data_IF_171859016929
#
_entry.id   IF_171859016929
#
_cell.length_a   1.000
_cell.length_b   1.000
_cell.length_c   1.000
_cell.angle_alpha   90.00
_cell.angle_beta   90.00
_cell.angle_gamma   90.00
#
_symmetry.space_group_name_H-M   'P 1'
#
loop_
_entity.id
_entity.type
_entity.pdbx_description
1 polymer ?
#
# COMPACT_ATOMS: atom_id res chain seq x y z
N UNK A 1 2.97 -7.44 -57.26
CA UNK A 1 4.11 -7.97 -57.68
C UNK A 1 4.45 -8.28 -58.27
N UNK A 2 5.43 -8.10 -59.16
CA UNK A 2 6.05 -8.40 -59.95
C UNK A 2 7.43 -9.11 -59.79
N UNK A 3 7.60 -9.02 -58.99
CA UNK A 3 8.77 -10.04 -58.07
C UNK A 3 8.82 -9.89 -56.56
N UNK A 4 9.76 -11.12 -56.17
CA UNK A 4 10.10 -11.29 -54.48
C UNK A 4 11.43 -11.41 -54.17
N UNK A 5 12.17 -10.58 -53.54
CA UNK A 5 13.75 -10.51 -53.03
C UNK A 5 13.84 -12.51 -52.44
N UNK A 6 12.71 -12.84 -51.91
CA UNK A 6 12.93 -14.15 -51.42
C UNK A 6 11.95 -15.34 -52.28
N UNK A 7 12.20 -14.77 -53.54
CA UNK A 7 11.69 -16.46 -54.24
C UNK A 7 13.01 -17.37 -55.17
N UNK A 8 12.79 -18.57 -55.08
CA UNK A 8 13.97 -19.48 -55.08
C UNK A 8 14.98 -18.70 -56.64
N UNK A 9 13.98 -18.24 -57.28
CA UNK A 9 14.79 -17.66 -58.70
C UNK A 9 15.57 -16.13 -58.68
N UNK A 10 14.88 -15.76 -57.77
CA UNK A 10 15.74 -14.48 -57.60
C UNK A 10 17.15 -14.55 -57.06
N UNK A 11 17.16 -15.69 -55.82
CA UNK A 11 17.98 -16.19 -54.75
C UNK A 11 19.53 -16.66 -56.06
N UNK A 12 18.59 -17.81 -56.98
CA UNK A 12 19.67 -18.41 -57.82
C UNK A 12 19.92 -17.36 -58.37
N UNK A 13 19.29 -16.40 -59.11
CA UNK A 13 19.92 -15.45 -60.28
C UNK A 13 21.39 -14.46 -59.50
N UNK A 14 21.00 -14.30 -58.00
CA UNK A 14 21.73 -13.52 -56.99
C UNK A 14 23.18 -14.46 -56.92
N UNK A 15 22.88 -15.98 -56.60
CA UNK A 15 24.25 -16.65 -56.56
C UNK A 15 24.65 -17.01 -58.07
N UNK A 16 24.68 -16.72 -58.82
CA UNK A 16 24.71 -16.60 -60.43
C UNK A 16 25.76 -15.69 -60.31
N UNK A 17 25.25 -14.33 -60.72
CA UNK A 17 26.04 -12.77 -60.54
C UNK A 17 26.81 -13.51 -59.40
N UNK A 18 27.18 -13.70 -58.63
CA UNK A 18 28.21 -13.74 -57.61
C UNK A 18 29.08 -14.77 -58.18
N UNK A 19 28.75 -15.79 -58.45
CA UNK A 19 29.78 -16.90 -59.33
C UNK A 19 30.61 -16.13 -60.53
N UNK A 20 29.64 -15.46 -61.19
CA UNK A 20 30.80 -14.61 -62.00
C UNK A 20 31.33 -13.50 -62.10
N UNK A 21 31.09 -12.52 -60.64
CA UNK A 21 32.07 -11.89 -60.12
C UNK A 21 33.19 -12.70 -59.55
N UNK A 22 33.41 -13.82 -59.29
CA UNK A 22 33.95 -14.41 -58.09
C UNK A 22 35.00 -14.89 -59.44
N UNK A 23 34.63 -15.57 -60.33
CA UNK A 23 34.87 -16.23 -61.73
C UNK A 23 36.20 -14.89 -62.16
N UNK A 24 35.87 -13.71 -61.95
CA UNK A 24 36.29 -12.99 -62.81
C UNK A 24 37.20 -11.95 -61.87
N UNK A 25 37.62 -11.96 -60.89
CA UNK A 25 38.34 -11.42 -60.20
C UNK A 25 39.79 -11.35 -60.46
N UNK A 26 40.41 -12.11 -61.26
CA UNK A 26 41.97 -12.01 -61.73
C UNK A 26 41.91 -12.51 -63.55
N UNK A 27 40.97 -12.12 -63.87
CA UNK A 27 40.44 -11.77 -65.36
C UNK A 27 41.81 -10.70 -66.00
N UNK A 28 42.32 -10.78 -67.25
CA UNK A 28 42.87 -9.97 -67.99
C UNK A 28 42.73 -8.59 -68.13
N UNK A 29 41.03 -8.66 -68.72
CA UNK A 29 40.53 -7.81 -69.21
C UNK A 29 40.30 -6.58 -67.20
N UNK A 30 40.37 -5.85 -67.59
CA UNK A 30 40.76 -4.62 -66.62
C UNK A 30 39.29 -4.38 -65.95
N UNK A 31 38.14 -4.00 -67.35
CA UNK A 31 36.72 -3.68 -67.22
C UNK A 31 36.21 -4.66 -66.51
N UNK A 32 36.49 -5.73 -66.90
CA UNK A 32 35.74 -7.14 -66.33
C UNK A 32 35.69 -7.20 -64.80
N UNK A 33 37.43 -7.22 -64.20
CA UNK A 33 37.88 -6.97 -63.46
C UNK A 33 37.19 -6.16 -62.44
N UNK A 34 37.56 -4.60 -62.51
CA UNK A 34 36.92 -3.58 -62.12
C UNK A 34 35.43 -3.83 -61.37
N UNK A 35 34.41 -4.45 -62.87
CA UNK A 35 32.73 -4.52 -62.36
C UNK A 35 32.80 -6.40 -61.58
N UNK A 36 33.76 -6.60 -61.22
CA UNK A 36 33.56 -8.03 -60.57
C UNK A 36 33.77 -7.49 -58.99
N UNK A 37 34.57 -6.93 -58.75
CA UNK A 37 35.40 -6.30 -57.55
C UNK A 37 33.64 -5.49 -57.02
N UNK A 38 33.20 -4.51 -57.63
CA UNK A 38 32.52 -3.96 -57.25
C UNK A 38 31.18 -4.80 -56.60
N UNK A 39 30.30 -5.76 -57.97
CA UNK A 39 30.14 -6.61 -57.61
C UNK A 39 30.12 -7.59 -56.26
N UNK A 40 31.23 -8.28 -56.11
CA UNK A 40 31.38 -9.06 -54.87
C UNK A 40 31.62 -8.51 -53.73
N UNK A 41 32.02 -7.49 -53.53
CA UNK A 41 31.56 -6.00 -52.74
C UNK A 41 30.96 -6.17 -51.71
N UNK A 42 29.19 -6.00 -52.70
CA UNK A 42 28.01 -6.15 -51.91
C UNK A 42 27.81 -7.25 -51.43
N UNK A 43 28.23 -8.74 -51.82
CA UNK A 43 28.09 -9.56 -51.27
C UNK A 43 27.41 -9.59 -50.03
N UNK A 44 28.15 -9.02 -48.82
CA UNK A 44 28.12 -9.00 -47.59
C UNK A 44 26.24 -7.91 -47.20
N UNK A 45 26.46 -7.89 -48.11
CA UNK A 45 24.79 -6.77 -47.86
C UNK A 45 23.74 -7.70 -48.11
N UNK A 46 23.91 -8.10 -49.19
CA UNK A 46 22.48 -9.07 -49.49
C UNK A 46 22.43 -10.42 -48.53
N UNK A 47 22.16 -10.11 -46.97
CA UNK A 47 22.11 -11.02 -45.79
C UNK A 47 20.33 -11.52 -45.76
N UNK A 48 20.38 -12.42 -45.50
CA UNK A 48 19.20 -12.85 -45.34
C UNK A 48 18.09 -11.76 -44.79
N UNK A 49 18.57 -11.03 -43.65
CA UNK A 49 17.77 -10.09 -42.73
C UNK A 49 17.72 -8.65 -43.73
N UNK A 50 18.44 -8.36 -44.45
CA UNK A 50 18.39 -7.11 -45.66
C UNK A 50 17.46 -7.88 -46.90
N UNK A 51 17.68 -9.10 -47.24
CA UNK A 51 16.68 -9.49 -47.96
C UNK A 51 15.17 -9.22 -47.48
N UNK A 52 15.12 -9.65 -46.49
CA UNK A 52 13.91 -9.46 -45.77
C UNK A 52 13.46 -8.15 -45.80
N UNK A 53 13.87 -7.38 -45.79
CA UNK A 53 13.81 -5.91 -45.37
C UNK A 53 13.47 -5.56 -46.69
N UNK A 54 14.57 -5.56 -47.47
CA UNK A 54 14.29 -5.22 -49.07
C UNK A 54 12.65 -5.93 -49.67
N UNK A 55 12.39 -7.06 -49.05
CA UNK A 55 11.14 -7.95 -49.18
C UNK A 55 9.94 -6.62 -48.79
N UNK A 56 9.87 -6.17 -47.91
CA UNK A 56 9.15 -5.44 -47.36
C UNK A 56 8.92 -4.57 -47.70
N UNK A 57 9.83 -3.16 -47.75
CA UNK A 57 9.74 -2.08 -48.10
C UNK A 57 9.90 -1.30 -49.31
N UNK A 58 10.43 -2.15 -50.44
CA UNK A 58 10.73 -1.61 -51.57
C UNK A 58 9.85 -2.00 -52.53
N UNK A 59 8.59 -0.93 -52.72
CA UNK A 59 7.28 -0.78 -53.06
C UNK A 59 7.59 -0.71 -54.60
N UNK A 60 8.73 0.77 -55.36
CA UNK A 60 8.59 0.93 -56.35
C UNK A 60 9.68 0.31 -57.37
N UNK A 61 10.38 -0.50 -57.12
CA UNK A 61 11.32 -1.32 -57.95
C UNK A 61 10.74 -2.66 -57.98
N UNK A 62 9.73 -3.04 -57.00
CA UNK A 62 8.77 -4.29 -57.20
C UNK A 62 7.91 -4.09 -58.19
N UNK A 63 7.45 -2.89 -58.96
CA UNK A 63 6.30 -2.58 -59.73
C UNK A 63 6.83 -2.84 -60.95
N UNK A 64 8.47 -2.83 -61.33
CA UNK A 64 8.89 -3.10 -62.56
C UNK A 64 9.82 -4.23 -62.79
N UNK A 65 8.92 -5.28 -63.70
CA UNK A 65 9.91 -6.48 -64.17
C UNK A 65 11.06 -6.46 -64.58
N UNK A 66 11.94 -5.42 -64.99
CA UNK A 66 13.00 -5.33 -65.54
C UNK A 66 13.89 -5.19 -64.70
N UNK A 67 13.85 -4.87 -62.91
CA UNK A 67 14.71 -4.74 -62.27
C UNK A 67 14.33 -5.81 -61.73
N UNK A 68 13.60 -7.28 -62.17
CA UNK A 68 13.78 -8.35 -61.73
C UNK A 68 15.53 -9.10 -62.29
N UNK A 69 16.35 -9.63 -61.06
CA UNK A 69 17.79 -10.61 -61.52
C UNK A 69 17.36 -11.41 -61.89
N UNK A 70 16.38 -12.16 -62.05
CA UNK A 70 16.19 -13.47 -62.94
C UNK A 70 15.58 -13.49 -64.33
N UNK A 71 14.88 -12.64 -64.58
CA UNK A 71 14.60 -11.56 -66.09
C UNK A 71 16.51 -11.64 -66.53
N UNK A 72 16.64 -10.80 -65.75
CA UNK A 72 18.31 -10.47 -66.29
C UNK A 72 18.83 -11.61 -66.38
N UNK A 73 19.01 -12.56 -65.63
CA UNK A 73 19.68 -13.80 -65.95
C UNK A 73 19.17 -14.45 -67.35
N UNK A 74 17.82 -14.62 -67.72
CA UNK A 74 17.77 -15.21 -68.89
C UNK A 74 18.07 -14.62 -70.33
N UNK A 75 17.73 -13.01 -69.98
CA UNK A 75 18.11 -12.83 -71.47
C UNK A 75 19.93 -12.13 -72.14
N UNK A 76 20.53 -12.14 -70.98
CA UNK A 76 21.87 -11.31 -71.03
C UNK A 76 22.99 -12.76 -70.97
N UNK A 77 23.24 -13.78 -71.66
CA UNK A 77 23.65 -15.12 -71.04
C UNK A 77 25.15 -15.27 -71.73
N UNK A 78 25.22 -14.41 -72.99
CA UNK A 78 26.74 -14.52 -73.77
C UNK A 78 27.58 -13.81 -73.40
N UNK A 79 27.88 -13.09 -72.42
CA UNK A 79 29.25 -12.23 -71.88
C UNK A 79 28.67 -11.59 -70.46
N UNK A 80 29.87 -12.48 -69.53
CA UNK A 80 30.56 -12.16 -68.13
C UNK A 80 30.70 -10.95 -67.93
N UNK A 81 30.83 -9.91 -69.23
CA UNK A 81 31.17 -8.35 -69.03
C UNK A 81 29.60 -8.06 -68.57
N UNK A 82 28.92 -8.01 -69.53
CA UNK A 82 27.54 -7.27 -69.28
C UNK A 82 26.19 -7.92 -68.06
N UNK A 83 26.25 -9.19 -68.05
CA UNK A 83 26.14 -9.73 -66.65
C UNK A 83 26.70 -8.84 -65.45
N UNK A 84 27.70 -8.81 -65.42
CA UNK A 84 28.36 -7.97 -63.97
C UNK A 84 27.94 -6.28 -64.22
N UNK A 85 27.72 -5.93 -65.28
CA UNK A 85 27.40 -4.54 -65.71
C UNK A 85 25.70 -4.35 -65.22
N UNK A 86 24.81 -5.03 -65.37
CA UNK A 86 23.19 -5.14 -65.43
C UNK A 86 22.98 -5.18 -64.20
N UNK A 87 24.05 -6.34 -63.97
CA UNK A 87 23.47 -6.98 -61.79
C UNK A 87 24.04 -5.62 -60.77
N UNK A 88 25.10 -5.06 -61.28
CA UNK A 88 25.64 -3.72 -60.34
C UNK A 88 24.48 -2.71 -60.63
N UNK A 89 24.53 -2.33 -62.05
CA UNK A 89 23.74 -1.02 -62.22
C UNK A 89 22.03 -1.85 -61.31
N UNK A 90 21.40 -2.62 -61.45
CA UNK A 90 19.88 -3.07 -60.80
C UNK A 90 20.34 -2.67 -59.51
N UNK A 91 21.30 -3.48 -58.72
CA UNK A 91 21.72 -3.21 -57.10
C UNK A 91 22.04 -1.85 -56.97
N UNK A 92 22.05 -0.86 -57.83
CA UNK A 92 22.62 0.38 -57.22
C UNK A 92 20.79 0.72 -57.51
N UNK A 93 20.06 0.29 -58.05
CA UNK A 93 18.66 0.60 -58.10
C UNK A 93 17.76 0.19 -56.95
N UNK A 94 18.16 -0.86 -56.25
CA UNK A 94 17.62 -1.18 -55.03
C UNK A 94 18.20 -0.57 -53.71
N UNK A 95 19.82 -0.14 -53.57
CA UNK A 95 20.23 0.10 -52.68
C UNK A 95 19.57 1.81 -52.76
N UNK A 96 19.10 2.61 -53.52
CA UNK A 96 18.80 3.82 -53.92
C UNK A 96 17.11 4.07 -53.06
N UNK A 97 16.56 3.13 -53.46
CA UNK A 97 15.14 3.21 -52.82
C UNK A 97 15.03 3.04 -51.70
N UNK A 98 16.50 1.88 -50.88
CA UNK A 98 16.64 0.94 -49.33
C UNK A 98 17.04 2.44 -48.86
N UNK A 99 17.95 2.89 -49.82
CA UNK A 99 18.11 4.54 -48.73
C UNK A 99 17.74 5.63 -48.34
N UNK A 100 16.93 5.91 -50.26
CA UNK A 100 15.79 6.37 -49.52
C UNK A 100 15.01 6.29 -48.27
N UNK A 101 13.92 5.46 -48.31
CA UNK A 101 12.91 4.97 -47.39
C UNK A 101 13.51 4.95 -46.03
N UNK A 102 14.86 4.32 -45.52
CA UNK A 102 15.34 3.90 -44.51
C UNK A 102 15.88 5.78 -43.92
N UNK A 103 16.20 6.28 -44.70
CA UNK A 103 17.13 7.46 -44.09
C UNK A 103 17.79 7.66 -43.40
N UNK A 104 18.43 8.73 -43.20
CA UNK A 104 20.47 8.68 -43.34
C UNK A 104 20.17 8.87 -41.88
N UNK A 105 20.10 6.71 -41.18
CA UNK A 105 20.88 6.48 -40.34
C UNK A 105 21.82 4.89 -40.34
N UNK A 106 23.04 4.95 -39.70
CA UNK A 106 24.00 4.22 -39.07
C UNK A 106 24.37 3.16 -39.64
N UNK A 107 25.39 2.58 -40.47
CA UNK A 107 26.40 1.64 -40.42
C UNK A 107 27.41 2.07 -41.24
N UNK A 108 28.91 2.69 -40.57
CA UNK A 108 30.00 2.91 -41.55
C UNK A 108 30.58 2.54 -42.59
N UNK A 109 30.31 0.92 -42.24
CA UNK A 109 31.37 0.27 -42.82
C UNK A 109 30.63 -0.30 -44.47
N UNK A 110 28.95 -0.27 -44.02
CA UNK A 110 28.00 -0.82 -44.94
C UNK A 110 27.79 1.13 -46.25
N UNK A 111 28.11 1.73 -45.53
CA UNK A 111 28.11 3.32 -46.04
C UNK A 111 29.13 3.37 -46.55
N UNK A 112 30.44 3.09 -46.40
CA UNK A 112 31.59 3.21 -47.09
C UNK A 112 31.52 2.26 -48.78
N UNK A 113 30.99 0.59 -48.48
CA UNK A 113 30.64 0.02 -49.51
C UNK A 113 30.23 0.47 -50.73
N UNK A 114 28.66 1.12 -49.83
CA UNK A 114 27.54 1.09 -50.77
C UNK A 114 28.21 2.64 -51.79
N UNK A 115 28.88 3.49 -50.57
CA UNK A 115 29.23 4.87 -51.23
C UNK A 115 29.96 4.65 -52.63
N UNK A 116 31.16 3.74 -52.32
CA UNK A 116 32.03 2.91 -53.56
C UNK A 116 31.51 3.00 -54.47
N UNK A 117 30.53 2.51 -54.46
CA UNK A 117 29.77 1.52 -55.37
C UNK A 117 29.03 2.79 -56.17
N UNK A 118 28.36 3.74 -55.26
CA UNK A 118 27.66 4.91 -56.29
C UNK A 118 28.57 6.11 -56.83
N UNK A 119 29.55 6.31 -56.21
CA UNK A 119 30.29 6.93 -56.71
C UNK A 119 31.31 6.41 -58.44
N UNK A 120 31.46 5.03 -58.05
CA UNK A 120 31.45 3.97 -59.67
C UNK A 120 30.68 4.35 -60.69
N UNK A 121 29.29 3.72 -60.22
CA UNK A 121 28.17 3.86 -61.02
C UNK A 121 27.77 5.25 -61.32
N UNK A 122 28.06 6.01 -60.71
CA UNK A 122 27.99 7.81 -61.26
C UNK A 122 29.24 8.20 -62.16
N UNK A 123 30.47 7.36 -61.79
CA UNK A 123 31.42 8.06 -62.70
C UNK A 123 31.24 6.91 -64.14
N UNK A 124 30.95 5.92 -63.88
CA UNK A 124 30.01 5.09 -65.28
C UNK A 124 29.04 6.08 -66.18
N UNK A 125 28.17 6.44 -65.46
CA UNK A 125 27.03 7.03 -65.99
C UNK A 125 27.46 8.23 -67.05
N UNK A 126 28.52 9.00 -66.36
CA UNK A 126 28.87 9.90 -67.17
C UNK A 126 29.48 9.24 -68.79
N UNK A 127 30.59 8.35 -69.03
CA UNK A 127 30.85 7.95 -69.89
C UNK A 127 29.94 7.07 -70.92
N UNK A 128 28.54 5.98 -70.21
CA UNK A 128 28.01 4.82 -70.87
C UNK A 128 26.21 5.48 -70.44
N UNK A 129 26.08 6.68 -70.76
CA UNK A 129 24.42 6.55 -70.15
C UNK A 129 23.88 6.08 -70.76
N UNK A 130 23.35 5.97 -72.10
CA UNK A 130 22.68 5.40 -73.32
C UNK A 130 22.33 4.15 -73.37
N UNK A 131 23.40 3.33 -72.45
CA UNK A 131 23.41 1.69 -72.24
C UNK A 131 22.60 1.40 -70.66
N UNK A 132 22.65 2.56 -70.31
CA UNK A 132 21.64 2.19 -68.93
C UNK A 132 20.22 3.46 -68.58
N UNK A 133 19.82 3.88 -69.59
CA UNK A 133 19.42 5.21 -69.41
C UNK A 133 17.78 4.91 -68.60
N UNK A 134 17.31 3.85 -68.66
CA UNK A 134 16.58 3.76 -68.09
C UNK A 134 16.59 3.33 -66.89
N UNK A 135 17.33 2.85 -65.96
CA UNK A 135 17.95 2.35 -64.79
C UNK A 135 18.40 3.71 -64.00
N UNK A 136 19.00 4.48 -65.21
CA UNK A 136 19.38 5.77 -64.18
C UNK A 136 18.10 6.80 -64.18
N UNK A 137 17.17 7.25 -65.43
CA UNK A 137 15.92 8.10 -65.10
C UNK A 137 15.16 7.39 -63.91
N UNK A 138 14.76 6.18 -63.69
CA UNK A 138 13.81 5.92 -62.99
C UNK A 138 15.00 5.99 -61.37
N UNK A 139 15.97 5.80 -61.27
CA UNK A 139 16.48 6.58 -59.84
C UNK A 139 16.50 7.78 -59.69
N UNK A 140 16.98 8.86 -60.60
CA UNK A 140 16.68 9.66 -60.75
C UNK A 140 15.01 10.30 -59.89
N UNK A 141 14.23 9.77 -60.43
CA UNK A 141 12.00 9.87 -60.72
C UNK A 141 12.16 9.68 -59.30
N UNK A 142 12.74 8.36 -58.75
CA UNK A 142 12.19 7.94 -57.87
C UNK A 142 11.87 8.86 -56.57
N UNK A 143 12.69 9.35 -56.21
CA UNK A 143 12.38 10.45 -55.10
C UNK A 143 11.18 10.97 -54.87
N UNK A 144 11.27 11.70 -55.98
CA UNK A 144 9.87 12.01 -56.47
C UNK A 144 8.48 11.34 -56.80
N UNK A 145 8.63 10.00 -56.64
CA UNK A 145 7.77 9.01 -57.04
C UNK A 145 7.41 8.64 -55.27
N UNK A 146 8.59 8.48 -54.77
CA UNK A 146 8.32 7.98 -53.37
C UNK A 146 7.19 9.52 -52.17
N UNK A 147 8.22 10.51 -52.92
CA UNK A 147 7.59 11.80 -51.74
C UNK A 147 5.95 12.04 -52.67
N UNK A 148 5.79 11.87 -53.39
CA UNK A 148 4.44 11.52 -54.01
C UNK A 148 3.51 10.83 -53.44
N UNK A 149 3.69 9.54 -53.45
CA UNK A 149 3.10 8.61 -51.77
C UNK A 149 3.14 9.15 -50.87
N UNK A 150 4.03 9.31 -50.26
CA UNK A 150 4.14 9.65 -48.87
C UNK A 150 3.09 11.16 -48.79
N UNK A 151 3.19 12.17 -49.70
CA UNK A 151 2.16 13.33 -49.49
C UNK A 151 0.31 13.31 -50.16
N UNK A 152 0.63 12.38 -50.71
CA UNK A 152 -0.77 11.77 -51.38
C UNK A 152 -1.66 11.36 -50.60
N UNK A 153 -0.77 10.50 -49.55
CA UNK A 153 -1.13 9.40 -48.25
C UNK A 153 -2.70 10.04 -47.41
N UNK A 154 -3.98 9.27 -46.97
CA UNK A 154 -4.97 9.93 -47.11
C UNK A 154 -4.77 10.71 -45.53
N UNK A 155 -4.03 10.00 -44.74
CA UNK A 155 -3.92 11.20 -43.48
C UNK A 155 -2.79 11.54 -43.14
N UNK A 156 -2.08 12.22 -44.39
CA UNK A 156 -1.62 13.52 -44.33
C UNK A 156 -2.71 14.62 -44.72
N UNK A 157 -3.17 14.39 -45.69
CA UNK A 157 -4.55 15.09 -46.53
C UNK A 157 -5.65 15.35 -44.78
N UNK A 158 -5.90 14.15 -44.45
CA UNK A 158 -6.75 13.94 -43.09
C UNK A 158 -6.10 15.49 -42.02
N UNK A 159 -4.49 14.90 -41.63
CA UNK A 159 -3.69 15.79 -41.42
C UNK A 159 -4.10 17.40 -41.38
N UNK A 160 -3.57 17.47 -42.87
CA UNK A 160 -3.77 18.79 -43.74
C UNK A 160 -5.01 19.65 -43.22
N UNK A 161 -6.41 19.02 -43.49
CA UNK A 161 -7.62 19.33 -43.28
C UNK A 161 -8.02 19.88 -41.88
N UNK A 162 -7.41 19.26 -41.36
CA UNK A 162 -8.05 18.92 -39.77
C UNK A 162 -6.97 20.48 -39.08
N UNK A 163 -5.75 20.71 -39.98
CA UNK A 163 -4.48 21.69 -39.53
C UNK A 163 -5.37 23.16 -40.19
N UNK A 164 -6.09 23.15 -40.87
CA UNK A 164 -6.97 24.26 -41.43
C UNK A 164 -8.78 24.29 -41.63
N UNK A 165 -9.10 23.58 -40.48
CA UNK A 165 -10.89 23.61 -39.84
C UNK A 165 -10.77 24.22 -38.92
N UNK A 166 -9.79 23.87 -38.07
CA UNK A 166 -10.19 24.18 -36.39
C UNK A 166 -9.14 25.27 -35.93
N UNK A 167 -9.50 26.35 -35.57
CA UNK A 167 -9.16 27.22 -34.42
C UNK A 167 -7.96 26.75 -33.25
N UNK A 168 -6.94 26.88 -33.41
CA UNK A 168 -5.71 26.00 -32.41
C UNK A 168 -6.40 26.89 -30.75
N UNK A 169 -7.18 27.78 -30.62
CA UNK A 169 -7.32 27.93 -29.65
C UNK A 169 -8.71 27.32 -28.91
N UNK A 170 -8.65 26.29 -29.47
CA UNK A 170 -10.12 25.29 -28.65
C UNK A 170 -9.05 24.05 -28.01
N UNK A 171 -8.06 23.97 -28.75
CA UNK A 171 -6.87 23.11 -28.36
C UNK A 171 -6.31 23.11 -27.25
N UNK A 172 -5.67 24.75 -27.91
CA UNK A 172 -5.39 25.30 -26.23
C UNK A 172 -5.93 25.26 -24.95
N UNK A 173 -7.50 25.64 -25.03
CA UNK A 173 -8.03 25.52 -23.94
C UNK A 173 -8.30 24.32 -23.15
N UNK A 174 -8.17 23.18 -24.27
CA UNK A 174 -7.99 21.71 -23.89
C UNK A 174 -7.22 21.25 -23.39
N UNK A 175 -6.04 21.73 -23.84
CA UNK A 175 -4.52 21.69 -22.56
C UNK A 175 -4.59 22.35 -21.84
N UNK A 176 -5.00 23.59 -21.76
CA UNK A 176 -4.93 24.34 -20.12
C UNK A 176 -5.94 23.76 -18.75
N UNK A 177 -7.28 23.05 -19.77
CA UNK A 177 -7.91 22.44 -18.90
C UNK A 177 -7.59 20.92 -18.29
N UNK A 178 -7.17 20.43 -19.19
CA UNK A 178 -6.54 19.07 -18.39
C UNK A 178 -5.46 19.54 -17.84
N UNK A 179 -4.59 19.98 -17.70
CA UNK A 179 -3.34 20.91 -17.47
C UNK A 179 -3.89 21.01 -15.95
N UNK A 180 -5.09 21.88 -15.56
CA UNK A 180 -5.47 22.52 -14.43
C UNK A 180 -6.14 21.34 -13.51
N UNK A 181 -6.85 19.88 -14.59
CA UNK A 181 -7.61 19.04 -13.63
C UNK A 181 -6.03 18.04 -13.28
N UNK A 182 -5.43 17.76 -13.56
CA UNK A 182 -4.19 17.21 -13.57
C UNK A 182 -3.55 17.66 -11.95
N UNK A 183 -3.73 19.32 -12.11
CA UNK A 183 -3.04 19.90 -10.69
C UNK A 183 -4.02 19.56 -9.36
N UNK A 184 -5.39 19.09 -9.94
CA UNK A 184 -6.31 19.52 -8.83
C UNK A 184 -6.56 18.37 -8.32
N UNK A 185 -6.25 16.75 -9.33
CA UNK A 185 -6.15 15.87 -8.61
C UNK A 185 -5.02 15.43 -7.72
N UNK A 186 -3.77 15.96 -8.17
CA UNK A 186 -2.44 16.31 -7.71
C UNK A 186 -2.69 16.70 -6.28
N UNK A 187 -3.16 18.08 -6.05
CA UNK A 187 -3.40 18.22 -4.76
C UNK A 187 -4.64 17.44 -3.81
N UNK A 188 -5.57 16.53 -4.61
CA UNK A 188 -6.84 15.86 -3.93
C UNK A 188 -5.71 14.49 -3.07
N UNK A 189 -4.79 14.12 -3.82
CA UNK A 189 -4.69 13.08 -3.53
C UNK A 189 -3.47 13.58 -2.20
N UNK A 190 -2.60 14.45 -2.25
CA UNK A 190 -2.12 15.04 -1.27
C UNK A 190 -2.81 15.09 -0.37
N UNK A 191 -4.07 15.77 0.17
CA UNK A 191 -5.22 16.24 0.54
C UNK A 191 -5.82 15.21 1.43
N UNK A 192 -5.63 13.73 0.22
CA UNK A 192 -6.55 12.68 1.14
C UNK A 192 -5.32 11.77 1.61
N UNK A 193 -4.12 11.80 1.71
CA UNK A 193 -3.11 11.28 2.30
C UNK A 193 -2.82 11.57 3.42
N UNK A 194 -2.62 13.13 3.68
CA UNK A 194 -3.61 14.20 4.89
C UNK A 194 -3.97 13.61 5.98
N UNK A 195 -5.75 13.98 5.14
CA UNK A 195 -6.43 13.06 5.89
C UNK A 195 -6.93 11.89 6.29
N UNK A 196 -5.91 10.52 5.60
CA UNK A 196 -5.59 9.28 6.19
C UNK A 196 -4.71 9.41 7.37
N UNK A 197 -3.41 9.86 7.43
CA UNK A 197 -2.75 9.76 8.54
C UNK A 197 -3.36 10.60 9.42
N UNK A 198 -4.15 11.63 9.44
CA UNK A 198 -4.96 12.20 10.60
C UNK A 198 -5.77 11.72 11.21
N UNK A 199 -6.84 10.62 9.82
CA UNK A 199 -7.52 9.50 10.58
C UNK A 199 -6.80 8.25 11.23
N UNK A 200 -5.53 7.96 10.95
CA UNK A 200 -4.78 6.58 11.76
C UNK A 200 -4.42 7.65 13.33
N UNK A 201 -3.95 8.69 13.02
CA UNK A 201 -3.13 8.89 14.32
C UNK A 201 -4.88 9.27 15.43
N UNK A 202 -6.17 9.61 14.42
CA UNK A 202 -7.31 9.28 15.86
C UNK A 202 -7.42 8.35 16.36
N UNK A 203 -7.52 7.42 15.13
CA UNK A 203 -7.62 5.72 15.66
C UNK A 203 -6.45 5.56 16.54
N UNK A 204 -5.25 5.53 16.80
CA UNK A 204 -4.44 5.66 17.81
C UNK A 204 -4.93 6.29 19.06
N UNK A 205 -5.12 7.88 19.16
CA UNK A 205 -5.59 8.52 20.32
C UNK A 205 -6.75 7.59 20.79
N UNK A 206 -7.64 7.12 19.80
CA UNK A 206 -9.14 6.45 20.53
C UNK A 206 -8.92 4.95 21.00
N UNK A 207 -7.29 4.46 20.44
CA UNK A 207 -7.62 3.07 21.09
C UNK A 207 -6.77 3.46 22.41
N UNK A 208 -5.87 4.43 22.65
CA UNK A 208 -5.27 4.63 23.76
C UNK A 208 -6.08 4.79 24.94
N UNK A 209 -7.11 5.98 24.54
CA UNK A 209 -8.16 6.95 25.10
C UNK A 209 -9.09 5.17 25.74
N UNK A 210 -9.51 4.35 24.43
CA UNK A 210 -10.61 3.06 25.29
C UNK A 210 -9.55 2.33 26.17
N UNK A 211 -8.47 1.98 25.95
CA UNK A 211 -7.91 1.22 27.15
C UNK A 211 -7.47 1.97 28.34
N UNK A 212 -7.18 3.20 28.49
CA UNK A 212 -7.49 4.11 29.68
C UNK A 212 -8.99 4.06 30.48
N UNK A 213 -10.39 3.67 29.78
CA UNK A 213 -11.46 4.07 29.98
C UNK A 213 -11.94 2.71 31.08
N UNK A 214 -11.83 1.79 30.65
CA UNK A 214 -12.10 0.45 31.56
C UNK A 214 -12.21 0.25 32.73
N UNK A 215 -10.52 1.20 33.75
CA UNK A 215 -10.24 0.77 34.88
C UNK A 215 -11.06 2.24 35.38
N UNK A 216 -11.15 3.20 34.54
CA UNK A 216 -11.73 4.27 35.02
C UNK A 216 -13.56 3.93 34.88
N UNK A 217 -13.83 3.29 34.49
CA UNK A 217 -15.23 2.77 34.51
C UNK A 217 -15.25 2.16 35.52
N UNK A 218 -14.42 1.19 36.68
CA UNK A 218 -14.36 -0.03 37.06
C UNK A 218 -14.53 0.98 38.77
N UNK A 219 -13.22 1.73 38.51
CA UNK A 219 -12.87 2.68 39.88
C UNK A 219 -14.49 3.49 39.91
N UNK A 220 -14.83 3.64 39.00
CA UNK A 220 -16.54 4.81 38.75
C UNK A 220 -17.10 3.90 39.48
N UNK A 221 -17.44 2.64 39.43
CA UNK A 221 -18.22 1.61 40.09
C UNK A 221 -17.83 1.34 41.24
N UNK A 222 -16.89 1.09 41.64
CA UNK A 222 -16.08 1.23 42.99
C UNK A 222 -16.74 2.24 44.34
N UNK A 223 -16.27 3.49 43.52
CA UNK A 223 -16.68 4.47 44.08
C UNK A 223 -18.48 4.55 44.29
N UNK A 224 -18.75 4.29 43.41
CA UNK A 224 -20.62 4.51 43.47
C UNK A 224 -21.03 3.41 44.37
N UNK A 225 -20.37 2.28 44.86
CA UNK A 225 -20.56 1.01 45.31
C UNK A 225 -20.09 1.63 46.85
N UNK A 226 -19.10 1.82 47.11
CA UNK A 226 -18.49 2.73 48.26
C UNK A 226 -19.39 4.13 48.75
N UNK A 227 -20.26 5.03 48.23
CA UNK A 227 -21.04 5.68 48.49
C UNK A 227 -22.05 5.44 49.04
N UNK A 228 -22.66 4.11 48.11
CA UNK A 228 -23.92 3.75 48.92
C UNK A 228 -23.22 2.94 50.09
N UNK A 229 -22.69 2.08 50.41
CA UNK A 229 -22.09 1.74 51.59
C UNK A 229 -21.78 2.15 52.55
N UNK A 230 -21.24 3.56 52.18
CA UNK A 230 -21.16 4.98 53.32
C UNK A 230 -22.53 5.70 53.73
N UNK A 231 -23.44 5.68 53.14
CA UNK A 231 -24.63 5.86 53.27
C UNK A 231 -25.57 5.00 54.36
N UNK A 232 -25.21 3.77 53.96
CA UNK A 232 -25.67 2.13 54.57
C UNK A 232 -25.25 2.45 55.95
N UNK A 233 -23.91 2.50 56.17
CA UNK A 233 -22.92 2.45 57.05
C UNK A 233 -23.76 4.01 58.37
N UNK A 234 -23.80 4.97 57.90
CA UNK A 234 -24.53 6.07 58.46
C UNK A 234 -25.77 5.79 58.95
N UNK A 235 -26.38 5.27 58.49
CA UNK A 235 -28.38 4.52 58.45
C UNK A 235 -27.84 3.86 59.77
N UNK A 236 -26.67 2.57 59.61
CA UNK A 236 -26.81 1.62 60.50
C UNK A 236 -26.59 2.44 61.61
N UNK A 237 -25.38 2.95 61.91
CA UNK A 237 -24.82 3.30 62.80
C UNK A 237 -25.84 4.77 63.89
N UNK A 238 -26.63 5.00 62.88
CA UNK A 238 -27.62 6.16 63.76
C UNK A 238 -28.75 4.87 64.50
N UNK A 239 -29.58 4.28 63.71
CA UNK A 239 -30.04 3.45 63.84
C UNK A 239 -29.56 2.45 65.58
N UNK A 240 -27.80 2.30 65.49
CA UNK A 240 -27.05 1.72 66.74
C UNK A 240 -27.12 2.43 67.44
N UNK A 241 -26.95 3.68 67.51
CA UNK A 241 -26.93 4.83 68.66
C UNK A 241 -28.46 4.48 68.88
N UNK A 242 -29.51 4.55 68.30
CA UNK A 242 -30.93 4.77 69.07
C UNK A 242 -30.92 3.69 69.86
N UNK A 243 -30.60 2.41 69.61
CA UNK A 243 -30.39 1.37 70.42
C UNK A 243 -29.72 1.45 71.50
N UNK A 244 -28.80 1.86 71.44
CA UNK A 244 -27.73 1.98 72.81
C UNK A 244 -27.93 3.16 73.82
N UNK A 245 -28.97 4.20 73.08
CA UNK A 245 -29.33 5.03 73.90
C UNK A 245 -30.87 4.65 74.62
N UNK A 246 -31.23 3.62 73.94
CA UNK A 246 -32.39 2.74 74.59
C UNK A 246 -31.81 2.15 76.20
N UNK A 247 -30.83 1.28 75.41
CA UNK A 247 -30.16 0.44 76.71
C UNK A 247 -30.16 1.41 77.53
N UNK A 248 -29.22 2.54 77.82
CA UNK A 248 -29.06 3.66 78.51
C UNK A 248 -29.71 4.18 79.62
N UNK A 249 -31.11 4.78 78.57
CA UNK A 249 -31.90 5.44 79.18
C UNK A 249 -33.00 4.18 80.04
N UNK A 250 -33.15 3.23 79.42
CA UNK A 250 -34.20 2.54 80.37
C UNK A 250 -33.94 2.04 81.49
N UNK A 251 -33.02 1.45 82.13
CA UNK A 251 -32.34 1.53 83.27
C UNK A 251 -32.42 3.17 84.07
N UNK A 252 -31.97 4.48 83.84
CA UNK A 252 -32.45 5.27 84.26
C UNK A 252 -33.50 5.89 84.77
N UNK A 253 -34.46 6.03 83.23
CA UNK A 253 -36.16 5.91 83.36
C UNK A 253 -37.21 5.32 84.50
N UNK A 254 -36.67 3.88 84.94
CA UNK A 254 -36.84 3.49 86.19
C UNK A 254 -36.65 3.52 86.83
N UNK A 255 -34.94 3.95 87.52
CA UNK A 255 -34.53 4.74 88.81
C UNK A 255 -35.38 6.44 88.97
N UNK A 256 -35.42 6.83 87.91
CA UNK A 256 -36.23 8.79 88.28
C UNK A 256 -37.77 7.98 88.75
N UNK A 257 -38.28 6.89 88.02
CA UNK A 257 -39.59 6.89 87.70
C UNK A 257 -39.68 6.24 89.46
N UNK A 258 -38.99 5.59 89.99
CA UNK A 258 -39.33 5.28 91.56
C UNK A 258 -38.96 6.19 92.26
N UNK A 259 -37.59 6.90 92.09
CA UNK A 259 -37.60 8.43 92.84
C UNK A 259 -39.12 8.94 93.05
N UNK A 260 -39.65 9.20 91.72
CA UNK A 260 -40.68 10.01 91.71
C UNK A 260 -42.06 9.44 92.55
N UNK A 261 -42.26 8.09 92.64
CA UNK A 261 -43.07 7.37 93.32
C UNK A 261 -42.77 7.43 94.84
N UNK A 262 -41.34 7.81 95.13
CA UNK A 262 -41.77 7.21 96.49
C UNK A 262 -41.87 9.13 97.35
N UNK A 263 -41.50 10.21 96.17
CA UNK A 263 -41.70 11.41 96.50
C UNK A 263 -43.35 11.75 96.58
N UNK A 264 -43.98 11.24 95.58
CA UNK A 264 -45.69 11.50 95.83
C UNK A 264 -46.13 10.53 96.80
N UNK A 265 -45.83 9.67 97.90
CA UNK A 265 -45.97 9.10 98.66
C UNK A 265 -46.69 7.65 98.65
N UNK A 266 -46.35 6.88 97.50
CA UNK A 266 -46.12 5.39 97.47
C UNK A 266 -45.73 5.04 98.43
N UNK A 267 -46.24 4.10 99.16
CA UNK A 267 -45.35 2.95 99.65
C UNK A 267 -45.53 2.17 99.42
N UNK A 268 -44.55 1.88 98.51
CA UNK A 268 -43.98 0.70 97.62
C UNK A 268 -43.24 -0.16 98.87
N UNK A 269 -44.12 -1.53 98.90
CA UNK A 269 -43.22 -2.63 99.54
C UNK A 269 -42.41 -3.47 98.67
N UNK A 270 -41.00 -3.45 99.28
CA UNK A 270 -40.03 -4.11 98.65
C UNK A 270 -40.49 -5.36 97.67
N UNK A 271 -41.22 -6.40 97.80
CA UNK A 271 -41.16 -7.20 96.87
C UNK A 271 -42.14 -6.65 95.97
N UNK A 272 -43.09 -5.87 95.86
CA UNK A 272 -43.55 -5.10 94.56
C UNK A 272 -42.28 -4.86 93.20
N UNK A 273 -41.45 -4.41 93.68
CA UNK A 273 -39.98 -3.99 93.26
C UNK A 273 -39.29 -5.26 91.98
N UNK A 274 -39.57 -6.31 93.38
CA UNK A 274 -38.92 -7.68 92.49
C UNK A 274 -39.81 -7.78 91.16
N UNK A 275 -41.06 -7.75 91.22
CA UNK A 275 -41.98 -8.05 90.35
C UNK A 275 -41.94 -7.28 88.95
N UNK A 276 -41.31 -5.86 89.22
CA UNK A 276 -40.89 -5.12 87.62
C UNK A 276 -39.12 -5.50 87.69
N UNK A 277 -37.87 -5.68 88.58
CA UNK A 277 -37.00 -6.49 87.57
C UNK A 277 -36.61 -7.39 87.00
N UNK A 278 -37.52 -8.02 87.33
CA UNK A 278 -37.69 -9.37 86.38
C UNK A 278 -37.94 -9.52 84.76
N UNK A 279 -39.33 -8.17 84.36
CA UNK A 279 -39.34 -7.90 83.18
C UNK A 279 -38.13 -6.77 82.63
N UNK A 280 -37.61 -5.70 83.42
CA UNK A 280 -36.93 -5.32 82.99
C UNK A 280 -35.47 -5.69 83.02
N UNK A 281 -34.62 -6.44 83.78
CA UNK A 281 -33.57 -7.29 83.20
C UNK A 281 -33.70 -8.45 81.99
N UNK A 282 -34.69 -8.91 82.12
CA UNK A 282 -34.83 -9.82 81.24
C UNK A 282 -34.87 -8.82 79.39
N UNK A 283 -35.64 -7.95 79.20
CA UNK A 283 -35.47 -6.55 78.47
C UNK A 283 -34.06 -6.23 78.01
N UNK A 284 -33.58 -6.14 79.12
CA UNK A 284 -32.04 -5.41 79.31
C UNK A 284 -30.93 -6.47 78.41
N UNK A 285 -31.14 -7.95 78.54
CA UNK A 285 -30.78 -8.86 77.92
C UNK A 285 -30.86 -9.00 76.28
N UNK A 286 -32.31 -8.67 76.11
CA UNK A 286 -32.70 -8.65 74.77
C UNK A 286 -32.00 -7.84 74.08
N UNK A 287 -31.90 -6.20 74.65
CA UNK A 287 -31.51 -4.78 74.12
C UNK A 287 -29.99 -5.25 73.81
N UNK A 288 -29.15 -5.73 74.76
CA UNK A 288 -27.91 -6.06 74.94
C UNK A 288 -27.26 -7.39 73.56
N UNK A 289 -28.70 -8.11 73.17
CA UNK A 289 -28.18 -8.88 72.41
C UNK A 289 -28.34 -8.17 71.04
N UNK A 290 -29.42 -7.60 70.90
CA UNK A 290 -29.56 -6.67 69.38
C UNK A 290 -28.39 -5.24 69.22
N UNK A 291 -27.61 -4.72 70.36
CA UNK A 291 -26.77 -4.18 70.33
C UNK A 291 -25.65 -4.74 70.02
N UNK A 292 -25.51 -6.27 70.13
CA UNK A 292 -24.07 -6.97 69.84
C UNK A 292 -24.13 -7.30 68.46
N UNK A 293 -25.35 -7.40 67.76
CA UNK A 293 -25.68 -7.64 66.89
C UNK A 293 -25.61 -6.72 65.84
N UNK A 294 -26.05 -5.45 66.29
CA UNK A 294 -26.24 -4.71 65.96
C UNK A 294 -24.60 -3.51 65.13
N UNK A 295 -23.73 -3.66 66.30
CA UNK A 295 -22.30 -3.73 66.59
C UNK A 295 -21.60 -4.71 65.36
N UNK A 296 -21.79 -5.90 65.37
CA UNK A 296 -21.20 -6.72 64.26
C UNK A 296 -21.52 -6.27 62.54
N UNK A 297 -22.87 -6.10 62.25
CA UNK A 297 -23.56 -5.56 61.33
C UNK A 297 -22.55 -3.86 60.71
N UNK A 298 -22.14 -3.00 61.79
CA UNK A 298 -21.44 -1.93 61.52
C UNK A 298 -19.93 -2.15 61.20
N UNK A 299 -19.45 -3.53 61.71
CA UNK A 299 -18.44 -3.99 61.97
C UNK A 299 -18.15 -4.44 60.21
N UNK A 300 -18.85 -5.10 59.87
CA UNK A 300 -19.12 -5.74 58.19
C UNK A 300 -19.18 -4.36 57.25
N UNK A 301 -19.94 -3.74 57.26
CA UNK A 301 -20.13 -2.47 56.34
C UNK A 301 -18.46 -1.97 56.24
N UNK A 302 -18.04 -1.64 57.68
CA UNK A 302 -16.66 -0.97 57.63
C UNK A 302 -15.79 -1.66 56.63
N UNK A 303 -15.61 -2.79 56.88
CA UNK A 303 -14.55 -4.52 56.41
C UNK A 303 -14.85 -4.37 55.12
N UNK A 304 -16.10 -4.06 54.46
CA UNK A 304 -16.54 -3.99 53.11
C UNK A 304 -16.08 -2.37 52.40
N UNK A 305 -16.17 -1.73 52.96
CA UNK A 305 -16.08 -0.43 52.50
C UNK A 305 -14.39 -0.48 52.40
N UNK A 306 -13.41 -0.58 53.91
CA UNK A 306 -11.92 -0.94 52.98
C UNK A 306 -11.22 -1.42 52.54
N UNK A 307 -12.33 -3.02 51.97
CA UNK A 307 -12.08 -3.43 50.43
C UNK A 307 -12.30 -3.02 49.40
N UNK A 308 -13.52 -1.89 49.18
CA UNK A 308 -13.89 -1.13 48.26
C UNK A 308 -12.43 -0.39 47.94
N UNK A 309 -12.08 0.26 49.10
CA UNK A 309 -10.90 1.14 49.04
C UNK A 309 -9.48 1.08 48.68
N UNK A 310 -9.03 -0.72 48.73
CA UNK A 310 -8.20 -0.76 48.34
C UNK A 310 -7.98 -1.19 46.62
N UNK A 311 -9.42 -2.01 46.14
CA UNK A 311 -9.68 -2.03 44.99
C UNK A 311 -9.43 -0.75 44.19
N UNK A 312 -10.30 0.40 45.06
CA UNK A 312 -9.67 1.70 44.30
C UNK A 312 -8.29 2.17 44.19
N UNK A 313 -8.04 1.91 45.59
CA UNK A 313 -6.51 2.18 44.93
C UNK A 313 -5.17 1.38 43.76
N UNK A 314 -5.55 0.18 44.14
CA UNK A 314 -5.16 -0.91 43.22
C UNK A 314 -5.59 -0.30 41.51
N UNK A 315 -6.71 0.09 41.41
CA UNK A 315 -7.42 0.87 39.89
C UNK A 315 -6.75 1.38 39.70
N UNK A 316 -6.40 2.72 40.60
CA UNK A 316 -5.60 3.92 40.01
C UNK A 316 -4.15 3.54 40.42
N UNK A 317 -3.75 2.42 40.47
CA UNK A 317 -2.16 2.08 40.34
C UNK A 317 -1.92 2.17 39.25
N UNK A 318 -2.95 1.26 38.45
CA UNK A 318 -2.14 0.88 37.21
C UNK A 318 -2.65 1.32 35.90
N UNK A 319 -2.09 1.95 34.79
CA UNK A 319 -2.37 2.88 34.00
C UNK A 319 -3.32 2.66 32.63
N UNK A 320 -2.53 1.11 32.57
CA UNK A 320 -3.33 0.72 31.39
C UNK A 320 -3.54 -0.84 31.29
N UNK A 321 -4.30 -1.38 31.96
CA UNK A 321 -4.29 -2.97 32.30
C UNK A 321 -3.92 -3.75 31.15
N UNK A 322 -4.76 -3.17 30.32
CA UNK A 322 -4.88 -4.33 28.65
C UNK A 322 -3.37 -4.55 28.35
N UNK A 323 -2.30 -3.23 28.26
CA UNK A 323 -1.51 -3.34 27.45
C UNK A 323 -0.60 -4.11 28.81
N UNK A 324 -0.58 -3.69 29.94
CA UNK A 324 0.10 -3.94 31.17
C UNK A 324 0.11 -5.46 31.91
N UNK A 325 -1.28 -6.30 31.49
CA UNK A 325 -1.56 -7.48 31.47
C UNK A 325 -0.49 -8.39 31.06
N UNK A 326 -0.37 -8.15 29.59
CA UNK A 326 0.09 -9.39 28.84
C UNK A 326 1.92 -9.27 29.14
N UNK A 327 2.40 -7.90 29.41
CA UNK A 327 3.58 -7.81 29.71
C UNK A 327 3.67 -8.55 31.30
N UNK A 328 3.19 -7.96 31.63
CA UNK A 328 3.31 -8.28 33.40
C UNK A 328 3.07 -10.00 34.11
N UNK A 329 2.12 -10.39 33.00
CA UNK A 329 2.00 -11.78 33.49
C UNK A 329 3.21 -12.78 32.75
N UNK A 330 3.96 -12.07 31.60
CA UNK A 330 5.37 -12.65 31.35
C UNK A 330 6.58 -12.50 32.62
N UNK A 331 6.38 -11.42 33.17
CA UNK A 331 7.50 -10.61 34.24
C UNK A 331 7.13 -11.15 35.55
N UNK A 332 5.94 -11.34 36.04
CA UNK A 332 5.41 -11.83 38.00
C UNK A 332 3.94 -12.23 37.08
N UNK A 333 3.80 -13.27 36.67
CA UNK A 333 2.56 -14.15 36.50
C UNK A 333 1.72 -14.41 38.06
N UNK A 334 2.59 -14.76 39.56
CA UNK A 334 2.10 -15.42 40.02
C UNK A 334 1.69 -13.90 41.11
N UNK A 335 2.54 -12.89 41.29
CA UNK A 335 1.91 -11.09 41.77
C UNK A 335 1.12 -10.78 41.36
N UNK A 336 0.57 -10.51 39.94
CA UNK A 336 -0.54 -10.43 39.36
C UNK A 336 -1.96 -10.83 39.09
N UNK A 337 -1.62 -12.51 39.11
CA UNK A 337 -3.07 -13.23 39.28
C UNK A 337 -3.57 -12.89 40.59
N UNK A 338 -2.67 -12.77 41.95
CA UNK A 338 -3.02 -12.31 43.16
C UNK A 338 -3.58 -10.54 43.47
N UNK A 339 -2.76 -10.11 42.54
CA UNK A 339 -4.15 -8.42 42.25
C UNK A 339 -5.43 -8.60 41.70
N UNK A 340 -5.16 -9.46 40.51
CA UNK A 340 -6.76 -9.48 40.12
C UNK A 340 -7.40 -10.36 40.84
N UNK A 341 -7.10 -11.46 41.45
CA UNK A 341 -7.90 -11.90 42.75
C UNK A 341 -8.69 -11.09 43.78
N UNK A 342 -7.89 -10.46 44.24
CA UNK A 342 -8.20 -8.94 45.40
C UNK A 342 -8.98 -8.07 44.71
N UNK A 343 -9.12 -7.99 43.16
CA UNK A 343 -10.01 -6.67 42.98
C UNK A 343 -11.50 -7.39 42.14
N UNK A 344 -11.07 -8.75 41.73
CA UNK A 344 -12.78 -9.51 41.52
C UNK A 344 -13.41 -10.43 42.47
N UNK A 345 -12.68 -10.60 43.80
CA UNK A 345 -13.18 -11.15 44.72
C UNK A 345 -14.58 -10.90 45.18
N UNK A 346 -15.36 -11.94 45.61
CA UNK A 346 -15.98 -11.48 46.38
C UNK A 346 -15.90 -9.98 47.43
N UNK A 347 -17.19 -9.32 47.68
CA UNK A 347 -17.08 -8.48 48.87
C UNK A 347 -17.71 -9.62 50.46
N UNK A 348 -16.51 -9.61 51.05
CA UNK A 348 -16.27 -10.34 52.24
C UNK A 348 -17.33 -10.24 53.50
N UNK A 349 -18.05 -10.33 54.37
CA UNK A 349 -18.43 -9.57 55.51
C UNK A 349 -18.43 -9.79 56.78
N UNK A 350 -17.09 -10.45 57.04
CA UNK A 350 -16.67 -10.75 58.27
C UNK A 350 -15.04 -10.70 57.89
N UNK A 351 -14.20 -10.01 58.92
CA UNK A 351 -12.90 -9.68 59.02
C UNK A 351 -12.26 -11.13 59.20
N UNK A 352 -13.17 -12.60 59.72
CA UNK A 352 -12.29 -14.09 60.12
C UNK A 352 -11.76 -14.55 59.16
N UNK A 353 -12.45 -14.02 57.79
CA UNK A 353 -12.64 -14.95 55.99
C UNK A 353 -11.76 -13.99 55.56
N UNK A 354 -10.98 -12.59 56.02
CA UNK A 354 -9.55 -12.08 55.12
C UNK A 354 -9.24 -13.43 54.46
N UNK A 355 -8.96 -13.67 53.51
CA UNK A 355 -7.48 -14.85 53.05
C UNK A 355 -6.43 -13.72 53.10
N UNK A 356 -5.49 -14.08 53.75
CA UNK A 356 -4.34 -13.71 53.70
C UNK A 356 -3.70 -12.31 53.11
N UNK A 357 -4.62 -10.98 53.40
CA UNK A 357 -4.25 -9.94 52.69
C UNK A 357 -3.00 -9.11 53.02
N UNK A 358 -2.40 -9.84 54.58
CA UNK A 358 -0.93 -9.94 54.78
C UNK A 358 0.18 -10.01 53.93
N UNK A 359 -0.32 -11.36 53.35
CA UNK A 359 0.67 -12.08 52.15
C UNK A 359 0.86 -11.54 51.05
N UNK A 360 -0.64 -10.93 50.80
CA UNK A 360 -0.63 -10.59 49.59
C UNK A 360 0.10 -8.91 49.20
N UNK A 361 -0.01 -8.11 50.22
CA UNK A 361 0.33 -7.13 50.13
C UNK A 361 2.62 -6.34 49.94
N UNK A 362 3.23 -7.77 50.81
CA UNK A 362 4.27 -8.00 50.10
C UNK A 362 4.74 -8.23 48.71
N UNK A 363 3.81 -8.97 48.02
CA UNK A 363 3.81 -9.20 46.61
C UNK A 363 3.15 -8.10 46.24
N UNK A 364 2.03 -7.52 46.33
CA UNK A 364 1.05 -6.01 45.74
C UNK A 364 2.70 -4.90 46.20
N UNK A 365 3.71 -4.86 47.07
CA UNK A 365 4.87 -3.95 46.67
C UNK A 365 6.07 -4.34 45.79
N UNK A 366 6.18 -5.52 45.60
CA UNK A 366 7.32 -5.80 45.13
C UNK A 366 6.48 -5.60 43.18
N UNK A 367 5.62 -5.66 43.17
CA UNK A 367 4.79 -5.39 41.75
C UNK A 367 4.95 -3.76 41.86
N UNK A 368 4.25 -3.17 42.64
CA UNK A 368 4.63 -1.57 42.69
C UNK A 368 5.87 -1.44 42.76
N UNK A 369 6.79 -1.94 43.13
CA UNK A 369 8.69 -1.45 42.77
C UNK A 369 8.73 -1.57 41.23
N UNK A 370 8.37 -2.86 40.71
CA UNK A 370 8.46 -3.24 39.29
C UNK A 370 7.83 -2.00 38.80
N UNK A 371 6.96 -1.52 38.66
CA UNK A 371 5.91 -0.15 38.02
C UNK A 371 6.32 0.83 38.14
N UNK A 372 7.76 1.20 39.67
CA UNK A 372 8.15 2.61 39.52
C UNK A 372 9.97 2.53 39.10
N UNK A 373 10.49 1.64 38.56
CA UNK A 373 11.39 1.51 37.45
C UNK A 373 10.83 1.61 36.14
#
# INVERSE_FOLDING_TARGET
MNFSFKSIYFENALTSLFQTAQKNLNSENEEIKKWAHKVRSLKSFFNDENLNYLDENLYETKKWALFDLHQLSKNIIDDDLNHLKYGAVTFFVYLKEWNFRRGIKENEELNTTISSLYNFIYTEKQFNYLEFKTHYDFVDELPFVICGEIYSHSKLNEIRKFLKEKDFSEFSKLVETTEKTSKSILQWEDDFENKKDAVKELEKRLEKSKQTYDFVLLNKGFKELYEQKKLELKERRDSYSDLASWLICTPVAVIIISILLVIFGFESKLHSLWFLAIPISTLMLFLFYFSRVGLQHIRSVQSQMMQLELRMALCQFIHNYAEDSEKLHKKNAAGFEKFENIIFSPLVSSDDKIPTTFDGMEQLAKLVNEFRK
#
